data_IF_859534535664
#
_entry.id   IF_859534535664
#
_cell.length_a   1.000
_cell.length_b   1.000
_cell.length_c   1.000
_cell.angle_alpha   90.00
_cell.angle_beta   90.00
_cell.angle_gamma   90.00
#
_symmetry.space_group_name_H-M   'P 1'
#
loop_
_entity.id
_entity.type
_entity.pdbx_description
1 polymer ?
#
# COMPACT_ATOMS: atom_id res chain seq x y z
N UNK A 1 -2.24 -30.56 -14.47
CA UNK A 1 -2.28 -29.54 -13.08
C UNK A 1 -2.60 -27.93 -13.60
N UNK A 2 -3.66 -27.45 -13.42
CA UNK A 2 -3.53 -25.60 -13.78
C UNK A 2 -2.80 -25.18 -13.40
N UNK A 3 -2.01 -24.13 -13.98
CA UNK A 3 -1.30 -22.94 -13.60
C UNK A 3 -1.92 -22.36 -12.84
N UNK A 4 -1.86 -22.24 -11.70
CA UNK A 4 -3.30 -21.30 -10.67
C UNK A 4 -3.50 -19.94 -11.22
N UNK A 5 -4.71 -19.36 -11.15
CA UNK A 5 -4.98 -18.32 -11.91
C UNK A 5 -4.32 -17.01 -11.18
N UNK A 6 -3.46 -16.87 -10.70
CA UNK A 6 -2.74 -15.86 -9.70
C UNK A 6 -1.92 -15.19 -11.35
N UNK A 7 -2.42 -14.33 -12.16
CA UNK A 7 -1.93 -13.30 -12.91
C UNK A 7 -1.05 -12.49 -12.48
N UNK A 8 -1.17 -11.87 -11.31
CA UNK A 8 -1.14 -10.64 -10.75
C UNK A 8 0.65 -10.64 -11.00
N UNK A 9 1.44 -9.55 -11.19
CA UNK A 9 2.79 -9.38 -11.22
C UNK A 9 3.31 -8.60 -10.04
N UNK A 10 4.05 -8.46 -9.58
CA UNK A 10 5.56 -7.12 -8.95
C UNK A 10 6.39 -6.38 -10.03
N UNK A 11 6.22 -5.04 -9.60
CA UNK A 11 6.97 -3.86 -10.35
C UNK A 11 8.26 -3.51 -10.04
N UNK A 12 9.57 -3.01 -10.64
CA UNK A 12 10.26 -2.45 -9.90
C UNK A 12 10.26 -1.46 -9.24
N UNK A 13 8.98 -0.57 -9.79
CA UNK A 13 8.62 0.76 -9.50
C UNK A 13 7.05 0.94 -8.78
N UNK A 14 6.76 1.63 -7.91
CA UNK A 14 5.27 1.65 -8.22
C UNK A 14 4.66 1.64 -9.45
N UNK A 15 3.18 0.97 -9.82
CA UNK A 15 3.08 1.36 -10.39
C UNK A 15 1.93 2.99 -10.47
N UNK A 16 1.21 3.30 -9.38
CA UNK A 16 0.35 4.16 -8.75
C UNK A 16 0.38 3.91 -7.31
N UNK A 17 -0.03 5.44 -6.89
CA UNK A 17 -0.33 5.42 -5.23
C UNK A 17 -1.00 6.38 -5.10
N UNK A 18 -0.93 6.77 -4.00
CA UNK A 18 -1.47 8.28 -3.50
C UNK A 18 -0.41 9.00 -2.42
N UNK A 19 -1.04 10.51 -2.41
CA UNK A 19 -0.05 11.35 -1.78
C UNK A 19 -1.36 11.83 -0.65
N UNK A 20 -1.12 11.78 0.82
CA UNK A 20 -2.06 12.79 1.73
C UNK A 20 -0.74 14.00 2.37
N UNK A 21 -0.91 14.75 1.82
CA UNK A 21 -0.47 16.00 2.36
C UNK A 21 -0.92 16.63 3.76
N UNK A 22 -0.66 17.07 4.56
CA UNK A 22 -1.45 17.41 6.20
C UNK A 22 -0.56 18.42 6.34
N UNK A 23 -1.62 19.66 6.34
CA UNK A 23 -1.06 20.94 7.55
C UNK A 23 -0.42 20.70 8.63
N UNK A 24 0.82 20.86 9.04
CA UNK A 24 1.52 21.16 10.58
C UNK A 24 0.73 22.48 11.21
N UNK A 25 -0.28 22.28 12.05
CA UNK A 25 -0.81 23.44 12.84
C UNK A 25 -0.18 23.80 13.78
N UNK A 26 0.06 24.93 14.72
CA UNK A 26 0.94 25.44 15.55
C UNK A 26 0.31 24.36 17.21
N UNK A 27 -0.61 23.53 17.07
CA UNK A 27 -0.81 22.54 18.10
C UNK A 27 0.03 21.45 18.14
N UNK A 28 1.49 21.74 17.72
CA UNK A 28 2.18 21.01 16.58
C UNK A 28 2.66 19.48 16.68
N UNK A 29 2.83 19.11 17.56
CA UNK A 29 3.01 17.75 18.49
C UNK A 29 2.14 16.38 18.37
N UNK A 30 1.23 17.08 19.59
CA UNK A 30 0.10 16.15 19.75
C UNK A 30 -1.04 15.84 18.66
N UNK A 31 -1.11 16.81 18.30
CA UNK A 31 -2.21 16.78 17.30
C UNK A 31 -2.09 15.76 15.78
N UNK A 32 -0.20 15.98 15.45
CA UNK A 32 0.15 15.08 14.22
C UNK A 32 0.19 13.47 14.95
N UNK A 33 0.43 13.35 16.16
CA UNK A 33 0.50 12.61 16.94
C UNK A 33 -0.79 11.51 17.17
N UNK A 34 -1.98 12.15 17.47
CA UNK A 34 -3.54 11.95 17.63
C UNK A 34 -3.64 11.21 15.93
N UNK A 35 -3.30 12.16 15.08
CA UNK A 35 -3.48 11.88 13.33
C UNK A 35 -3.11 10.81 13.31
N UNK A 36 -1.70 10.34 13.96
CA UNK A 36 -0.95 9.55 13.21
C UNK A 36 -1.83 7.86 13.39
N UNK A 37 -2.18 8.13 15.17
CA UNK A 37 -2.69 7.16 15.93
C UNK A 37 -3.91 6.83 14.74
N UNK A 38 -5.05 7.90 14.76
CA UNK A 38 -5.66 7.76 14.10
C UNK A 38 -6.07 6.93 12.18
N UNK A 39 -5.19 7.04 12.19
CA UNK A 39 -4.74 6.37 10.23
C UNK A 39 -4.27 5.05 10.88
N UNK A 40 -3.32 4.83 12.23
CA UNK A 40 -2.95 3.19 11.90
C UNK A 40 -4.28 2.51 12.85
N UNK A 41 -5.10 2.96 13.36
CA UNK A 41 -6.15 2.59 13.84
C UNK A 41 -7.35 2.25 12.29
N UNK A 42 -7.26 2.85 11.76
CA UNK A 42 -7.83 2.66 10.56
C UNK A 42 -7.18 2.34 9.75
N UNK A 43 -6.13 1.79 9.52
CA UNK A 43 -5.54 0.46 9.07
C UNK A 43 -5.69 -0.95 9.93
N UNK A 44 -5.95 -0.64 11.14
CA UNK A 44 -6.11 -1.86 12.07
C UNK A 44 -7.54 -2.04 11.63
N UNK A 45 -8.75 -1.38 11.98
CA UNK A 45 -10.21 -1.81 11.59
C UNK A 45 -10.84 -2.11 10.07
N UNK A 46 -9.78 -1.60 9.33
CA UNK A 46 -10.32 -1.98 7.33
C UNK A 46 -9.11 -3.51 7.79
N UNK A 47 -8.23 -3.75 8.60
CA UNK A 47 -7.45 -4.62 7.95
C UNK A 47 -6.65 -4.53 6.79
N UNK A 48 -6.50 -3.19 6.26
CA UNK A 48 -5.41 -2.62 4.97
C UNK A 48 -3.84 -2.58 4.74
N UNK A 49 -3.61 -2.74 6.30
CA UNK A 49 -2.22 -2.31 6.75
C UNK A 49 -1.70 -2.80 7.55
N UNK A 50 -0.70 -4.05 7.82
CA UNK A 50 -0.32 -4.13 8.87
C UNK A 50 1.65 -3.81 9.31
N UNK A 51 1.96 -3.66 10.44
CA UNK A 51 3.13 -2.90 10.43
C UNK A 51 3.66 -3.57 11.24
N UNK A 52 5.21 -4.00 10.31
CA UNK A 52 6.22 -4.64 10.76
C UNK A 52 7.14 -4.26 11.64
N UNK A 53 7.65 -4.90 12.80
CA UNK A 53 9.39 -4.59 13.59
C UNK A 53 10.42 -5.11 12.57
N UNK A 54 11.46 -4.32 13.18
CA UNK A 54 12.99 -4.31 12.90
C UNK A 54 13.07 -5.43 12.68
N UNK A 55 12.49 -6.89 13.55
CA UNK A 55 12.89 -8.35 13.93
C UNK A 55 12.37 -9.36 13.18
N UNK A 56 11.46 -8.75 12.54
CA UNK A 56 10.17 -9.82 11.11
C UNK A 56 9.30 -9.76 11.87
N UNK A 57 8.50 -9.31 12.80
CA UNK A 57 7.00 -9.80 13.27
C UNK A 57 6.53 -8.53 13.63
N UNK A 58 5.08 -8.69 13.35
CA UNK A 58 3.77 -7.73 13.20
C UNK A 58 4.37 -6.98 14.88
N UNK A 59 3.63 -5.80 14.56
CA UNK A 59 3.24 -4.83 15.97
C UNK A 59 2.00 -5.26 16.63
N UNK A 60 1.57 -5.60 17.87
CA UNK A 60 0.81 -5.64 18.95
C UNK A 60 0.61 -3.87 18.73
N UNK A 61 -1.14 -4.16 18.13
CA UNK A 61 -1.84 -2.74 18.24
C UNK A 61 -1.63 -1.67 19.79
N UNK A 62 -1.47 -2.14 20.77
CA UNK A 62 -0.91 -1.52 21.89
C UNK A 62 0.52 -1.03 22.13
N UNK A 63 1.02 -1.96 21.46
CA UNK A 63 2.93 -1.65 21.84
C UNK A 63 3.08 -0.73 20.52
N UNK A 64 2.71 -0.34 19.44
CA UNK A 64 2.89 0.44 18.68
C UNK A 64 2.37 1.72 19.05
N UNK A 65 1.26 1.92 19.72
CA UNK A 65 1.02 2.91 20.49
C UNK A 65 1.75 3.32 21.47
N UNK A 66 1.84 2.97 22.22
CA UNK A 66 3.01 2.99 23.45
C UNK A 66 4.17 3.65 22.74
N UNK A 67 4.92 2.79 21.61
CA UNK A 67 5.78 3.59 21.19
C UNK A 67 5.84 4.96 20.44
N UNK A 68 4.90 4.80 19.69
CA UNK A 68 4.59 6.35 19.26
C UNK A 68 4.54 7.62 20.53
N UNK A 69 3.68 7.29 21.13
CA UNK A 69 3.71 7.85 22.41
C UNK A 69 5.04 8.05 23.16
N UNK A 70 5.90 7.27 23.58
CA UNK A 70 6.98 7.46 24.05
C UNK A 70 7.99 8.46 23.54
N UNK A 71 8.04 7.93 21.41
CA UNK A 71 8.26 8.87 21.13
C UNK A 71 8.22 10.83 21.10
N UNK A 72 7.45 10.93 21.09
CA UNK A 72 6.64 12.30 21.60
C UNK A 72 6.88 12.73 22.93
N UNK A 73 6.96 11.84 23.91
CA UNK A 73 7.71 12.09 25.48
C UNK A 73 8.55 12.30 25.60
N UNK A 74 9.59 11.72 25.65
CA UNK A 74 10.79 11.57 25.66
C UNK A 74 12.04 11.73 24.56
N UNK A 75 11.72 12.19 23.36
CA UNK A 75 12.26 12.34 22.52
C UNK A 75 12.03 13.93 21.80
N UNK A 76 10.47 14.20 22.07
CA UNK A 76 9.89 15.42 21.44
C UNK A 76 9.55 14.92 19.82
N UNK A 77 9.75 14.00 19.44
CA UNK A 77 9.35 13.66 18.07
C UNK A 77 8.29 12.69 17.59
N UNK A 78 7.24 13.09 16.83
CA UNK A 78 6.21 12.49 16.03
C UNK A 78 6.67 11.66 14.88
N UNK A 79 7.00 10.46 14.78
CA UNK A 79 6.89 9.72 13.82
C UNK A 79 5.72 9.32 13.26
N UNK A 80 5.14 10.35 11.78
CA UNK A 80 4.27 10.04 10.96
C UNK A 80 4.44 9.48 9.88
N UNK A 81 4.74 7.94 10.25
CA UNK A 81 4.94 6.60 9.32
C UNK A 81 6.66 6.67 8.69
N UNK A 82 7.92 7.62 9.40
CA UNK A 82 8.98 6.86 8.87
C UNK A 82 9.39 5.64 9.33
N UNK A 83 8.73 5.11 10.36
CA UNK A 83 9.06 3.69 10.57
C UNK A 83 9.22 2.44 9.77
N UNK A 84 7.93 2.92 8.89
CA UNK A 84 7.42 2.24 7.76
C UNK A 84 8.06 3.07 6.34
N UNK A 85 8.67 3.84 6.29
CA UNK A 85 9.89 4.00 5.50
C UNK A 85 10.51 2.77 4.19
N UNK A 86 11.02 2.08 4.92
CA UNK A 86 11.35 0.81 4.30
C UNK A 86 10.34 -0.19 3.70
N UNK A 87 10.20 -0.70 2.43
CA UNK A 87 9.22 -1.90 1.98
C UNK A 87 9.21 -2.42 2.55
N UNK A 88 9.46 -3.41 3.48
CA UNK A 88 9.65 -4.92 4.31
C UNK A 88 9.17 -4.27 5.54
N UNK A 89 8.37 -3.33 6.08
CA UNK A 89 7.81 -2.96 7.06
C UNK A 89 6.23 -3.09 6.98
N UNK A 90 6.05 -3.41 6.01
CA UNK A 90 4.10 -3.72 5.70
C UNK A 90 3.54 -4.49 5.43
N UNK A 91 2.90 -5.54 5.79
CA UNK A 91 1.59 -6.47 5.29
C UNK A 91 0.77 -5.69 4.54
N UNK A 92 -0.33 -6.94 3.91
CA UNK A 92 -1.77 -6.86 3.73
C UNK A 92 -2.47 -8.22 3.82
N UNK A 93 -3.42 -8.34 4.52
CA UNK A 93 -4.27 -9.75 4.22
C UNK A 93 -5.11 -9.78 2.32
N UNK A 94 -4.45 -10.58 1.64
CA UNK A 94 -4.66 -10.28 0.54
C UNK A 94 -4.86 -12.13 0.17
N UNK A 95 -5.52 -11.84 -1.00
CA UNK A 95 -6.38 -13.47 -1.72
C UNK A 95 -5.55 -13.54 -2.64
N UNK A 96 -5.48 -14.82 -2.76
CA UNK A 96 -4.24 -15.27 -3.57
C UNK A 96 -5.24 -16.94 -4.20
N UNK A 97 -4.72 -17.83 -5.51
CA UNK A 97 -5.18 -19.21 -5.75
C UNK A 97 -4.44 -20.12 -5.14
N UNK A 98 -4.48 -21.30 -4.84
CA UNK A 98 -3.62 -22.24 -4.98
C UNK A 98 -4.61 -23.96 -4.91
N UNK A 99 -3.71 -25.13 -4.66
CA UNK A 99 -4.31 -25.91 -5.18
C UNK A 99 -6.03 -26.50 -4.61
N UNK A 100 -6.10 -25.71 -3.02
CA UNK A 100 -7.17 -25.98 -2.91
C UNK A 100 -8.40 -25.17 -2.82
N UNK A 101 -7.80 -23.74 -3.59
CA UNK A 101 -8.98 -23.06 -3.83
C UNK A 101 -8.30 -21.59 -3.66
N UNK A 102 -9.28 -20.70 -2.97
CA UNK A 102 -9.11 -18.81 -3.09
C UNK A 102 -8.61 -19.18 -1.00
N UNK A 103 -7.14 -18.07 -0.92
CA UNK A 103 -6.96 -18.32 0.09
C UNK A 103 -6.89 -16.65 0.73
N UNK A 104 -7.14 -16.27 1.84
CA UNK A 104 -6.62 -15.34 2.26
C UNK A 104 -5.73 -15.40 3.27
N UNK A 105 -4.48 -14.86 3.22
CA UNK A 105 -3.32 -14.43 4.33
C UNK A 105 -2.86 -13.12 4.33
N UNK A 106 -1.75 -12.98 5.40
CA UNK A 106 -0.76 -11.76 5.90
C UNK A 106 0.46 -12.02 5.05
N UNK A 107 0.38 -11.27 4.35
CA UNK A 107 1.02 -11.12 3.60
C UNK A 107 2.39 -10.05 3.27
N UNK A 108 3.56 -9.99 3.61
CA UNK A 108 4.65 -9.24 3.37
C UNK A 108 5.19 -9.03 2.23
N UNK A 109 5.35 -10.19 1.54
CA UNK A 109 5.93 -10.84 0.31
C UNK A 109 5.44 -11.05 -0.82
N UNK A 110 5.01 -10.33 -1.60
CA UNK A 110 3.68 -10.97 -2.68
C UNK A 110 4.89 -11.37 -3.66
N UNK A 111 5.87 -10.75 -4.08
CA UNK A 111 7.20 -11.56 -5.12
C UNK A 111 7.39 -13.25 -4.51
N UNK A 112 7.37 -13.23 -3.31
CA UNK A 112 8.28 -14.95 -2.61
C UNK A 112 6.93 -15.57 -2.68
N UNK A 113 5.39 -14.88 -1.97
CA UNK A 113 4.17 -15.59 -2.51
C UNK A 113 3.99 -16.31 -4.23
N UNK A 114 4.00 -15.22 -5.27
CA UNK A 114 4.28 -15.80 -6.42
C UNK A 114 4.59 -16.51 -6.76
N UNK A 115 6.56 -16.73 -6.41
CA UNK A 115 7.17 -17.24 -6.97
C UNK A 115 7.22 -18.29 -6.18
N UNK A 116 6.47 -18.94 -5.18
CA UNK A 116 5.43 -20.18 -4.90
C UNK A 116 4.59 -20.99 -5.36
N UNK A 117 4.01 -19.98 -5.50
CA UNK A 117 2.41 -20.43 -6.42
C UNK A 117 2.50 -20.65 -7.53
N UNK A 118 3.80 -20.26 -8.29
CA UNK A 118 4.21 -19.91 -10.09
C UNK A 118 5.22 -20.79 -10.29
N UNK A 119 5.30 -21.79 -9.52
CA UNK A 119 7.06 -22.69 -10.17
C UNK A 119 6.91 -23.84 -10.80
N UNK A 120 7.88 -23.69 -11.89
CA UNK A 120 9.43 -23.42 -11.95
C UNK A 120 9.16 -21.84 -12.38
N UNK A 121 9.79 -21.10 -11.98
CA UNK A 121 9.81 -19.36 -12.16
C UNK A 121 11.39 -19.62 -13.28
N UNK A 122 11.02 -19.73 -14.36
CA UNK A 122 12.58 -19.16 -15.61
C UNK A 122 12.66 -17.85 -15.17
N UNK A 123 14.63 -17.69 -16.13
CA UNK A 123 14.84 -16.23 -15.48
C UNK A 123 13.94 -15.53 -16.03
N UNK A 124 13.31 -15.13 -17.02
CA UNK A 124 12.52 -13.95 -17.63
C UNK A 124 11.29 -13.30 -16.47
N UNK A 125 11.03 -14.52 -15.45
CA UNK A 125 10.03 -14.32 -14.40
C UNK A 125 10.80 -13.12 -12.95
N UNK A 126 12.35 -13.31 -13.22
CA UNK A 126 12.71 -12.84 -12.02
C UNK A 126 12.74 -11.63 -11.74
N UNK A 127 12.05 -10.66 -12.94
CA UNK A 127 11.37 -9.53 -12.19
C UNK A 127 10.38 -9.37 -11.57
N UNK A 128 9.29 -10.33 -12.07
CA UNK A 128 7.93 -9.91 -11.54
C UNK A 128 7.61 -10.91 -10.39
N UNK A 129 8.64 -11.62 -9.91
CA UNK A 129 8.66 -12.26 -8.46
C UNK A 129 9.39 -11.55 -7.75
N UNK A 130 9.48 -10.44 -7.42
CA UNK A 130 10.46 -9.68 -6.83
C UNK A 130 10.21 -9.41 -5.50
N UNK A 131 11.28 -9.33 -4.19
CA UNK A 131 10.44 -9.26 -2.99
C UNK A 131 9.61 -8.05 -2.94
N UNK A 132 8.57 -7.65 -2.60
CA UNK A 132 7.53 -6.40 -2.47
C UNK A 132 6.12 -6.29 -1.80
N UNK A 133 6.43 -5.63 -0.65
CA UNK A 133 5.18 -5.52 -0.02
C UNK A 133 3.68 -5.59 -0.41
N UNK A 134 2.64 -6.12 -0.58
CA UNK A 134 1.16 -5.80 -0.91
C UNK A 134 1.12 -4.46 -1.36
N UNK A 135 1.67 -3.50 -0.42
CA UNK A 135 1.16 -2.06 -0.21
C UNK A 135 2.36 -1.17 0.08
N UNK A 136 2.86 -0.47 -0.34
CA UNK A 136 3.87 0.61 1.15
C UNK A 136 3.43 1.77 0.92
N UNK A 137 3.89 1.89 2.43
CA UNK A 137 3.04 3.06 3.39
C UNK A 137 4.27 4.03 3.74
N UNK A 138 5.07 5.23 3.76
CA UNK A 138 5.52 5.62 4.40
C UNK A 138 5.61 7.46 4.33
N UNK A 139 5.93 8.15 5.24
CA UNK A 139 5.98 9.36 5.42
C UNK A 139 7.42 9.68 6.32
N UNK A 140 7.26 10.90 7.24
CA UNK A 140 8.57 11.14 7.64
C UNK A 140 8.06 11.34 9.32
N UNK A 141 9.68 11.24 9.85
CA UNK A 141 9.72 11.63 11.26
C UNK A 141 10.16 13.17 11.52
N UNK A 142 9.21 13.46 12.37
CA UNK A 142 9.15 15.04 12.82
C UNK A 142 9.78 15.62 14.58
N UNK A 143 10.58 16.34 14.52
CA UNK A 143 11.67 17.26 15.39
C UNK A 143 10.79 17.89 15.67
N UNK A 144 10.43 17.95 17.20
CA UNK A 144 10.04 19.63 17.77
C UNK A 144 10.33 19.96 19.01
N UNK A 145 12.13 19.68 18.67
CA UNK A 145 13.03 20.56 19.50
C UNK A 145 13.12 22.02 19.32
N UNK A 146 13.47 22.88 20.38
CA UNK A 146 13.21 24.38 20.48
C UNK A 146 14.26 24.71 18.64
N UNK A 147 15.18 24.24 18.31
CA UNK A 147 15.83 24.23 16.99
C UNK A 147 14.74 23.91 16.08
N UNK A 148 14.65 22.79 16.20
CA UNK A 148 13.66 21.95 15.01
C UNK A 148 12.26 22.84 15.22
N UNK A 149 11.64 23.17 16.07
CA UNK A 149 10.42 24.15 15.94
C UNK A 149 11.06 25.42 14.90
N UNK A 150 11.94 26.25 15.12
CA UNK A 150 12.11 26.92 14.11
C UNK A 150 12.44 26.35 12.81
N UNK A 151 12.93 25.43 12.14
CA UNK A 151 12.95 24.95 11.23
C UNK A 151 11.55 24.08 10.76
N UNK A 152 10.79 23.44 11.67
CA UNK A 152 9.15 23.07 11.38
C UNK A 152 8.50 24.35 11.07
N UNK A 153 8.22 25.21 11.67
CA UNK A 153 7.78 26.83 10.98
C UNK A 153 8.01 26.53 9.63
N UNK A 154 9.13 26.26 9.13
CA UNK A 154 8.99 26.36 7.49
C UNK A 154 8.87 24.64 6.60
N UNK A 155 8.30 23.91 7.57
CA UNK A 155 7.36 23.10 6.71
C UNK A 155 6.15 22.76 7.14
N UNK A 156 5.16 23.44 6.17
CA UNK A 156 3.96 23.70 6.38
C UNK A 156 2.83 22.62 6.90
N UNK A 157 3.43 21.08 6.10
CA UNK A 157 2.68 19.98 6.10
C UNK A 157 4.12 19.02 6.03
N UNK A 158 3.05 17.81 6.74
CA UNK A 158 3.86 16.72 6.11
C UNK A 158 3.46 15.73 5.26
N UNK A 159 3.86 15.06 4.60
CA UNK A 159 3.27 13.69 3.46
C UNK A 159 3.53 12.43 3.98
N UNK A 160 2.79 11.55 3.79
CA UNK A 160 2.15 10.44 3.66
C UNK A 160 2.16 9.94 2.46
N UNK A 161 3.15 8.75 2.09
CA UNK A 161 2.68 8.21 0.64
C UNK A 161 2.22 6.64 0.79
N UNK A 162 1.49 6.22 -0.38
CA UNK A 162 0.88 4.88 -0.35
C UNK A 162 1.23 4.37 -1.80
N UNK A 163 1.67 3.60 -1.50
CA UNK A 163 2.57 3.04 -3.20
C UNK A 163 2.06 1.23 -3.74
N UNK A 164 1.49 1.34 -4.49
CA UNK A 164 1.11 0.24 -5.06
C UNK A 164 2.36 -0.16 -6.13
N UNK A 165 2.98 -1.54 -6.07
CA UNK A 165 4.19 -1.93 -6.82
C UNK A 165 3.83 -3.41 -6.97
N UNK A 166 2.48 -3.69 -7.00
CA UNK A 166 1.74 -4.98 -7.53
C UNK A 166 0.66 -4.93 -7.88
N UNK A 167 0.20 -5.15 -9.11
CA UNK A 167 -0.87 -5.31 -9.89
C UNK A 167 -2.20 -6.33 -8.88
N UNK A 168 -2.11 -6.99 -8.16
CA UNK A 168 -2.88 -8.18 -7.57
C UNK A 168 -4.06 -6.97 -6.96
N UNK A 169 -4.08 -6.21 -6.82
CA UNK A 169 -4.99 -5.11 -6.00
C UNK A 169 -6.11 -4.77 -7.40
N UNK A 170 -5.74 -5.05 -8.73
CA UNK A 170 -6.57 -4.41 -9.84
C UNK A 170 -7.87 -5.57 -10.55
N UNK A 171 -8.68 -5.01 -10.71
CA UNK A 171 -9.85 -6.24 -11.65
C UNK A 171 -9.53 -6.96 -12.86
N UNK A 172 -8.57 -6.05 -13.39
CA UNK A 172 -7.70 -6.87 -14.64
C UNK A 172 -5.93 -6.80 -14.25
N UNK A 173 -5.54 -7.80 -14.73
CA UNK A 173 -4.18 -7.80 -14.73
C UNK A 173 -3.33 -7.58 -16.12
N UNK A 174 -2.45 -7.13 -16.05
CA UNK A 174 -1.30 -7.84 -17.35
C UNK A 174 -1.12 -8.63 -17.95
N UNK A 175 -0.97 -9.81 -18.64
CA UNK A 175 -0.22 -10.85 -18.26
C UNK A 175 1.23 -10.91 -18.43
N UNK A 176 1.88 -9.81 -17.67
CA UNK A 176 3.32 -9.84 -18.03
C UNK A 176 4.25 -10.98 -17.06
N UNK A 177 3.62 -11.82 -16.22
CA UNK A 177 4.17 -12.85 -15.68
C UNK A 177 3.76 -14.49 -16.65
N UNK A 178 3.30 -14.12 -17.93
CA UNK A 178 2.73 -14.65 -18.87
C UNK A 178 3.06 -14.83 -20.09
N UNK A 179 4.78 -15.01 -20.72
CA UNK A 179 5.36 -14.44 -21.80
C UNK A 179 4.43 -14.60 -23.39
N UNK A 180 3.77 -15.63 -23.05
CA UNK A 180 2.90 -15.80 -24.94
C UNK A 180 2.24 -14.45 -25.38
N UNK A 181 1.25 -14.01 -23.55
CA UNK A 181 0.14 -13.38 -23.52
C UNK A 181 0.47 -11.78 -23.02
N UNK A 182 1.31 -10.89 -23.04
CA UNK A 182 1.71 -9.92 -22.73
C UNK A 182 0.72 -8.78 -23.58
N UNK A 183 0.22 -9.12 -23.93
CA UNK A 183 -0.76 -7.71 -24.77
C UNK A 183 -2.02 -8.31 -23.99
N UNK A 184 -2.32 -9.38 -23.27
CA UNK A 184 -3.94 -9.95 -22.98
C UNK A 184 -3.56 -9.34 -21.40
N UNK A 185 -5.02 -8.86 -21.17
CA UNK A 185 -5.78 -8.86 -19.80
C UNK A 185 -6.07 -10.05 -19.03
N UNK A 186 -5.79 -10.33 -17.97
CA UNK A 186 -6.24 -11.54 -17.19
C UNK A 186 -7.40 -11.00 -16.14
N UNK A 187 -8.51 -11.43 -16.03
CA UNK A 187 -9.58 -11.43 -14.66
C UNK A 187 -8.89 -11.39 -13.31
N UNK A 188 -9.06 -10.74 -12.57
CA UNK A 188 -8.23 -11.00 -11.44
C UNK A 188 -9.51 -10.73 -10.20
N UNK A 189 -11.07 -10.16 -11.02
CA UNK A 189 -11.64 -10.00 -9.69
C UNK A 189 -12.17 -10.66 -8.93
N UNK A 190 -12.14 -12.46 -9.04
CA UNK A 190 -12.03 -13.25 -8.36
C UNK A 190 -11.21 -12.89 -6.51
N UNK A 191 -10.26 -12.29 -6.86
CA UNK A 191 -8.67 -12.11 -6.10
C UNK A 191 -9.43 -11.14 -5.47
N UNK A 192 -9.22 -10.07 -5.88
CA UNK A 192 -9.03 -8.54 -5.92
C UNK A 192 -11.07 -8.37 -5.09
N UNK A 193 -11.64 -8.71 -4.75
CA UNK A 193 -12.85 -8.67 -4.61
C UNK A 193 -13.19 -9.04 -2.91
N UNK A 194 -11.69 -9.68 -2.70
CA UNK A 194 -11.35 -9.99 -1.48
C UNK A 194 -10.83 -8.90 -0.78
N UNK A 195 -9.81 -8.68 -1.10
CA UNK A 195 -8.99 -7.93 -0.64
C UNK A 195 -8.99 -6.26 -0.83
N UNK A 196 -9.48 -6.10 -2.13
CA UNK A 196 -9.16 -4.72 -2.60
C UNK A 196 -10.20 -3.78 -1.72
N UNK A 197 -11.40 -4.21 -1.17
CA UNK A 197 -12.44 -3.65 -0.27
C UNK A 197 -11.80 -2.38 0.88
N UNK A 198 -10.87 -3.61 1.37
CA UNK A 198 -9.70 -3.64 2.46
C UNK A 198 -9.51 -2.30 2.70
N UNK A 199 -8.50 -2.13 1.11
CA UNK A 199 -7.84 -0.90 0.82
C UNK A 199 -8.45 0.24 0.47
N UNK A 200 -9.63 -0.07 -0.27
CA UNK A 200 -10.34 1.21 -0.31
C UNK A 200 -11.00 1.92 0.22
N UNK A 201 -11.46 1.00 1.80
CA UNK A 201 -11.82 1.40 2.59
C UNK A 201 -11.04 2.41 3.38
N UNK A 202 -9.79 2.02 3.68
CA UNK A 202 -8.62 2.07 3.74
C UNK A 202 -8.48 3.89 3.67
N UNK A 203 -8.41 3.85 2.01
CA UNK A 203 -7.92 5.08 1.34
C UNK A 203 -9.00 5.94 1.71
N UNK A 204 -10.46 5.91 1.35
CA UNK A 204 -11.61 6.53 1.84
C UNK A 204 -11.96 7.55 3.15
N UNK A 205 -11.53 6.56 4.21
CA UNK A 205 -11.04 7.51 5.59
C UNK A 205 -9.96 7.93 5.41
N UNK A 206 -8.77 7.14 5.40
CA UNK A 206 -7.62 8.50 5.15
C UNK A 206 -7.74 9.89 4.65
N UNK A 207 -8.76 9.52 3.15
CA UNK A 207 -8.99 11.15 2.38
C UNK A 207 -10.00 11.77 3.75
N UNK A 208 -11.08 11.54 3.97
CA UNK A 208 -11.36 12.26 4.64
C UNK A 208 -11.12 12.72 5.79
N UNK A 209 -10.18 12.05 6.23
CA UNK A 209 -8.87 12.60 7.94
C UNK A 209 -7.95 13.59 7.25
N UNK A 210 -7.94 13.63 5.94
CA UNK A 210 -6.47 14.58 5.64
C UNK A 210 -7.35 15.88 5.30
N UNK A 211 -8.44 15.74 4.21
CA UNK A 211 -9.40 16.82 4.05
C UNK A 211 -9.92 17.46 4.99
N UNK A 212 -10.39 16.79 5.77
CA UNK A 212 -10.98 17.64 7.26
C UNK A 212 -10.19 18.48 7.93
N UNK A 213 -8.99 18.04 7.83
CA UNK A 213 -7.91 19.18 8.32
C UNK A 213 -7.35 19.71 7.64
N UNK A 214 -8.08 20.66 6.11
CA UNK A 214 -7.26 21.55 5.01
C UNK A 214 -5.79 20.60 4.52
N UNK A 215 -5.97 19.60 4.52
CA UNK A 215 -5.01 18.83 3.78
C UNK A 215 -5.11 18.68 2.19
N UNK A 216 -4.24 18.41 1.81
CA UNK A 216 -4.59 18.12 0.43
C UNK A 216 -4.02 16.30 -0.35
N UNK A 217 -4.76 15.49 -0.76
CA UNK A 217 -5.15 14.28 -1.07
C UNK A 217 -4.96 14.56 -2.95
N UNK A 218 -4.34 13.48 -3.12
CA UNK A 218 -3.91 13.51 -4.95
C UNK A 218 -3.12 11.96 -4.87
N UNK A 219 -3.79 11.30 -6.09
CA UNK A 219 -3.43 10.56 -6.69
C UNK A 219 -2.20 10.26 -7.78
N UNK A 220 -1.95 9.84 -7.73
CA UNK A 220 -0.05 9.72 -8.74
C UNK A 220 -0.12 8.59 -9.63
N UNK A 221 0.39 8.19 -10.66
CA UNK A 221 0.63 7.57 -11.62
C UNK A 221 2.14 7.68 -12.00
N UNK A 222 2.60 6.19 -11.48
CA UNK A 222 4.29 6.46 -11.75
C UNK A 222 4.46 5.57 -13.71
N UNK A 223 3.41 4.59 -13.92
CA UNK A 223 3.39 4.25 -14.90
C UNK A 223 2.26 5.03 -16.29
N UNK A 224 2.86 5.36 -17.49
CA UNK A 224 2.60 5.94 -18.47
C UNK A 224 1.47 4.64 -19.35
N UNK A 225 0.94 4.33 -18.23
CA UNK A 225 -0.03 3.02 -18.64
C UNK A 225 -1.45 3.37 -19.05
N UNK A 226 -1.96 3.50 -20.36
CA UNK A 226 -3.02 3.68 -20.45
C UNK A 226 -4.15 3.23 -19.89
N UNK A 227 -4.01 2.12 -19.27
CA UNK A 227 -5.00 1.09 -18.63
C UNK A 227 -5.46 1.44 -17.24
N UNK A 228 -4.29 2.01 -16.83
CA UNK A 228 -4.53 2.15 -15.04
C UNK A 228 -5.65 3.23 -15.03
N UNK A 229 -5.80 4.28 -15.58
CA UNK A 229 -6.43 5.26 -15.20
C UNK A 229 -8.01 4.72 -15.22
N UNK A 230 -8.53 4.00 -15.92
CA UNK A 230 -9.60 3.00 -16.11
C UNK A 230 -10.34 2.54 -14.60
N UNK A 231 -9.07 2.35 -13.84
CA UNK A 231 -9.16 1.15 -12.99
C UNK A 231 -8.88 1.31 -11.83
N UNK A 232 -8.16 2.93 -11.70
CA UNK A 232 -7.50 3.63 -10.41
C UNK A 232 -7.94 5.16 -10.79
N UNK A 233 -8.00 5.50 -9.19
CA UNK A 233 -7.98 7.21 -9.33
C UNK A 233 -8.08 7.64 -8.03
N UNK A 234 -8.35 8.98 -7.93
CA UNK A 234 -8.39 9.53 -6.51
C UNK A 234 -9.22 8.67 -5.65
N UNK A 235 -10.33 7.99 -5.64
CA UNK A 235 -11.18 7.73 -4.92
C UNK A 235 -10.80 6.00 -4.69
N UNK A 236 -9.66 5.32 -5.11
CA UNK A 236 -9.23 3.98 -4.68
C UNK A 236 -9.24 3.18 -6.42
N UNK A 237 -9.15 1.70 -6.05
CA UNK A 237 -9.76 0.82 -7.19
C UNK A 237 -11.03 0.84 -7.57
N UNK A 238 -11.46 0.62 -8.64
CA UNK A 238 -13.06 0.59 -9.54
C UNK A 238 -12.84 -1.28 -9.79
N UNK A 239 -13.54 -2.16 -8.79
CA UNK A 239 -13.34 -3.03 -9.03
C UNK A 239 -14.77 -3.50 -10.29
N UNK A 240 -15.63 -2.68 -10.19
CA UNK A 240 -16.65 -2.80 -11.51
C UNK A 240 -16.44 -2.17 -13.08
N UNK A 241 -14.84 -2.20 -13.03
CA UNK A 241 -14.01 -1.22 -13.82
C UNK A 241 -14.08 -2.07 -15.41
N UNK A 242 -14.69 -1.46 -16.63
CA UNK A 242 -14.39 -2.69 -17.87
C UNK A 242 -13.30 -3.02 -18.07
N UNK A 243 -12.97 -4.34 -18.46
CA UNK A 243 -11.82 -4.62 -18.80
C UNK A 243 -10.82 -3.53 -19.77
N UNK A 244 -9.92 -3.61 -20.09
CA UNK A 244 -9.09 -2.43 -20.85
C UNK A 244 -9.66 -3.54 -22.35
N UNK A 245 -8.98 -1.87 -23.49
CA UNK A 245 -9.35 -2.42 -24.72
C UNK A 245 -8.38 -2.69 -25.24
N UNK A 246 -8.08 -4.00 -25.27
CA UNK A 246 -6.77 -4.87 -25.51
C UNK A 246 -7.10 -6.31 -25.58
N UNK A 247 -6.63 -7.21 -26.69
CA UNK A 247 -6.88 -8.61 -26.59
C UNK A 247 -7.34 -9.36 -25.12
N UNK A 248 -8.45 -9.96 -25.21
CA UNK A 248 -8.74 -10.60 -23.62
C UNK A 248 -8.32 -12.10 -24.00
N UNK A 249 -7.83 -12.55 -23.54
CA UNK A 249 -7.33 -14.49 -23.72
C UNK A 249 -8.92 -14.42 -23.87
N UNK A 250 -8.99 -15.50 -24.29
CA UNK A 250 -10.28 -16.69 -24.18
C UNK A 250 -10.13 -17.56 -22.93
#
# INVERSE_FOLDING_TARGET
MSRHDNHWSVYRNALFGWNARVPIQADAPRALLDWTLAVIELARVTDAVWFRKDDGTYWPWPELVAWLERGLAERSVVDAFDFCSRFDRVGSTVAYHDERGIHEELIDDVGGLLARLRAPVDDLHRSAVRRRPPLWLGGHEISFTPDAVMAAAKIPSTSVKILVECDLWLPWVPGRIDPPDRETFYDNRALAERHTPRLNAFLAGLRESVTSRGGDWSFIAYSENEWLPRMVGEHGIDLGAAPPAMSLAR
#
